data_IF_084329636432
#
_entry.id   IF_084329636432
#
_cell.length_a   1.000
_cell.length_b   1.000
_cell.length_c   1.000
_cell.angle_alpha   90.00
_cell.angle_beta   90.00
_cell.angle_gamma   90.00
#
_symmetry.space_group_name_H-M   'P 1'
#
loop_
_entity.id
_entity.type
_entity.pdbx_description
1 polymer ?
#
# COMPACT_ATOMS: atom_id res chain seq x y z
N UNK A 1 -14.84 22.13 -5.45
CA UNK A 1 -15.69 21.81 -6.41
C UNK A 1 -16.79 20.81 -5.52
N UNK A 2 -17.55 21.14 -5.59
CA UNK A 2 -18.51 19.97 -5.05
C UNK A 2 -19.07 18.83 -5.65
N UNK A 3 -19.53 17.29 -4.97
CA UNK A 3 -19.44 16.04 -5.50
C UNK A 3 -21.04 16.06 -5.39
N UNK A 4 -21.85 15.73 -7.13
CA UNK A 4 -22.95 15.95 -6.60
C UNK A 4 -23.55 15.16 -5.93
N UNK A 5 -24.91 15.27 -5.40
CA UNK A 5 -25.79 14.22 -4.76
C UNK A 5 -26.00 12.82 -4.92
N UNK A 6 -25.75 12.11 -4.52
CA UNK A 6 -25.95 10.56 -5.11
C UNK A 6 -24.61 9.86 -5.69
N UNK A 7 -23.75 10.83 -5.89
CA UNK A 7 -22.68 9.85 -5.81
C UNK A 7 -21.35 10.03 -4.80
N UNK A 8 -21.25 8.21 -4.48
CA UNK A 8 -20.44 8.28 -3.24
C UNK A 8 -18.96 8.17 -4.16
N UNK A 9 -18.23 9.18 -3.51
CA UNK A 9 -16.74 8.55 -4.21
C UNK A 9 -15.85 7.65 -2.86
N UNK A 10 -16.57 6.21 -2.91
CA UNK A 10 -16.06 4.74 -2.54
C UNK A 10 -14.92 4.47 -3.87
N UNK A 11 -13.82 3.74 -3.14
CA UNK A 11 -12.51 3.37 -3.57
C UNK A 11 -12.09 4.34 -4.47
N UNK A 12 -12.13 5.24 -5.01
CA UNK A 12 -11.72 6.55 -5.24
C UNK A 12 -10.03 6.12 -5.22
N UNK A 13 -9.43 5.94 -6.68
CA UNK A 13 -7.75 5.62 -6.16
C UNK A 13 -7.46 6.51 -7.68
N UNK A 14 -5.77 7.02 -7.13
CA UNK A 14 -4.90 7.53 -8.21
C UNK A 14 -4.22 6.68 -8.37
N UNK A 15 -3.89 6.34 -9.82
CA UNK A 15 -3.41 4.71 -10.45
C UNK A 15 -2.13 5.18 -10.62
N UNK A 16 -0.94 5.10 -10.33
CA UNK A 16 0.18 5.25 -10.96
C UNK A 16 0.84 4.39 -11.88
N UNK A 17 0.29 3.65 -12.18
CA UNK A 17 0.05 2.71 -13.67
C UNK A 17 -0.41 1.33 -13.46
N UNK A 18 -0.72 0.30 -14.40
CA UNK A 18 -1.45 -0.43 -14.13
C UNK A 18 -0.38 -2.02 -13.37
N UNK A 19 -1.03 -2.56 -12.94
CA UNK A 19 -0.47 -3.46 -11.90
C UNK A 19 0.17 -4.57 -12.84
N UNK A 20 1.72 -4.94 -12.56
CA UNK A 20 2.34 -5.90 -13.34
C UNK A 20 2.49 -7.12 -12.29
N UNK A 21 2.23 -7.84 -13.03
CA UNK A 21 2.46 -9.78 -12.46
C UNK A 21 1.80 -10.05 -11.37
N UNK A 22 0.54 -9.44 -11.50
CA UNK A 22 -0.14 -9.63 -10.53
C UNK A 22 -0.21 -9.01 -9.51
N UNK A 23 0.54 -8.16 -9.25
CA UNK A 23 1.23 -6.98 -7.77
C UNK A 23 0.78 -6.04 -8.04
N UNK A 24 -0.02 -5.44 -7.03
CA UNK A 24 -0.32 -4.25 -6.42
C UNK A 24 0.08 -3.45 -5.48
N UNK A 25 0.89 -2.82 -5.25
CA UNK A 25 1.14 -1.62 -3.81
C UNK A 25 -0.34 -0.72 -4.23
N UNK A 26 -0.64 -0.09 -2.77
CA UNK A 26 -1.34 0.50 -2.34
C UNK A 26 -1.48 1.42 -1.11
N UNK A 27 -0.90 2.76 -0.96
CA UNK A 27 -0.76 3.76 -0.03
C UNK A 27 -2.39 4.66 -0.09
N UNK A 28 -2.25 5.03 1.31
CA UNK A 28 -3.40 6.04 1.78
C UNK A 28 -2.96 7.22 0.73
N UNK A 29 -1.49 8.15 1.17
CA UNK A 29 -1.42 9.38 0.45
C UNK A 29 -0.34 9.10 -1.02
N UNK A 30 -0.52 10.04 -1.75
CA UNK A 30 -0.10 10.35 -2.94
C UNK A 30 1.44 10.27 -2.73
N UNK A 31 2.20 11.07 -2.22
CA UNK A 31 3.18 11.27 -1.88
C UNK A 31 4.31 9.77 -1.49
N UNK A 32 3.45 8.95 -0.34
CA UNK A 32 3.71 7.60 -0.21
C UNK A 32 3.69 6.80 -1.42
N UNK A 33 2.43 6.77 -1.89
CA UNK A 33 2.40 6.03 -3.38
C UNK A 33 3.58 6.27 -4.65
N UNK A 34 4.09 7.65 -4.85
CA UNK A 34 5.09 7.87 -5.55
C UNK A 34 6.50 7.61 -5.14
N UNK A 35 6.17 7.67 -3.78
CA UNK A 35 7.90 7.07 -3.05
C UNK A 35 8.23 5.42 -3.20
N UNK A 36 6.63 4.64 -3.06
CA UNK A 36 7.04 3.55 -2.84
C UNK A 36 7.55 3.04 -4.33
N UNK A 37 6.48 3.57 -5.08
CA UNK A 37 6.52 3.51 -6.39
C UNK A 37 8.03 3.88 -7.26
N UNK A 38 8.44 4.63 -7.00
CA UNK A 38 9.98 5.73 -7.55
C UNK A 38 11.18 4.15 -6.89
N UNK A 39 10.47 3.65 -5.77
CA UNK A 39 11.83 2.75 -5.14
C UNK A 39 11.73 1.44 -5.79
N UNK A 40 10.79 0.79 -5.36
CA UNK A 40 9.99 -0.55 -6.18
C UNK A 40 9.98 -0.96 -7.12
N UNK A 41 9.48 0.03 -8.33
CA UNK A 41 9.04 -0.03 -9.89
C UNK A 41 7.96 -0.72 -9.32
N UNK A 42 7.13 -1.05 -8.34
CA UNK A 42 5.67 -1.68 -8.32
C UNK A 42 4.58 -0.78 -8.36
N UNK A 43 4.01 -1.04 -9.17
CA UNK A 43 2.67 -0.24 -9.37
C UNK A 43 2.34 -0.02 -7.97
N UNK A 44 2.08 1.30 -7.85
CA UNK A 44 0.85 1.52 -6.84
C UNK A 44 -0.15 2.98 -6.61
N UNK A 45 -0.67 2.18 -6.33
CA UNK A 45 -2.49 3.53 -6.65
C UNK A 45 -2.63 3.62 -4.74
N UNK A 46 -2.82 5.31 -4.63
CA UNK A 46 -3.43 5.96 -3.84
C UNK A 46 -4.93 6.03 -3.52
N UNK A 47 -5.09 5.52 -2.26
CA UNK A 47 -6.74 5.64 -2.18
C UNK A 47 -6.84 7.40 -1.60
N UNK A 48 -6.19 8.19 -1.22
CA UNK A 48 -6.37 9.43 -1.09
C UNK A 48 -6.70 9.63 0.45
N UNK A 49 -7.17 9.05 1.14
CA UNK A 49 -7.26 8.84 2.76
C UNK A 49 -7.43 7.21 2.90
N UNK A 50 -7.09 7.17 4.13
CA UNK A 50 -7.73 5.82 5.48
C UNK A 50 -9.05 5.10 5.20
N UNK A 51 -10.17 5.76 5.66
CA UNK A 51 -10.96 5.76 4.99
C UNK A 51 -11.61 4.72 3.34
N UNK A 52 -11.34 5.55 2.71
CA UNK A 52 -11.14 4.54 1.21
C UNK A 52 -10.01 3.65 1.08
N UNK A 53 -9.28 3.84 1.56
CA UNK A 53 -8.38 2.29 1.85
C UNK A 53 -9.12 1.19 2.29
N UNK A 54 -10.30 1.54 3.54
CA UNK A 54 -10.91 0.54 3.63
C UNK A 54 -11.99 -0.23 2.26
N UNK A 55 -12.45 0.90 1.95
CA UNK A 55 -13.08 0.22 0.73
C UNK A 55 -12.67 0.05 -0.58
N UNK A 56 -11.20 -0.38 -0.99
CA UNK A 56 -10.50 -0.03 -1.84
C UNK A 56 -11.07 -1.59 -2.32
N UNK A 57 -11.12 -1.55 -3.77
CA UNK A 57 -11.20 -2.71 -4.29
C UNK A 57 -10.04 -3.33 -5.39
N UNK A 58 -9.55 -3.86 -5.43
CA UNK A 58 -8.68 -4.67 -6.02
C UNK A 58 -9.07 -4.95 -7.45
N UNK A 59 -8.35 -4.72 -8.71
CA UNK A 59 -8.65 -4.88 -9.94
C UNK A 59 -8.67 -6.13 -10.19
N UNK A 60 -9.10 -7.03 -11.28
CA UNK A 60 -9.26 -8.75 -11.55
C UNK A 60 -7.25 -8.53 -12.12
N UNK A 61 -7.06 -9.74 -12.07
CA UNK A 61 -5.77 -10.56 -12.12
C UNK A 61 -4.37 -10.20 -11.00
N UNK A 62 -5.12 -9.27 -9.72
CA UNK A 62 -4.02 -9.13 -8.88
C UNK A 62 -4.04 -9.93 -7.98
N UNK A 63 -3.39 -10.89 -7.61
CA UNK A 63 -3.03 -11.60 -6.40
C UNK A 63 -2.41 -11.29 -5.20
N UNK A 64 -1.67 -10.15 -5.21
CA UNK A 64 -1.04 -9.65 -4.25
C UNK A 64 -1.17 -8.31 -3.83
N UNK A 65 -0.89 -7.71 -2.56
CA UNK A 65 -1.59 -6.77 -2.54
C UNK A 65 -0.17 -6.02 -1.53
N UNK A 66 0.57 -5.55 -1.80
CA UNK A 66 1.44 -4.17 -0.85
C UNK A 66 0.88 -3.17 -0.15
N UNK A 67 0.46 -3.11 1.02
CA UNK A 67 0.02 -1.90 1.32
C UNK A 67 0.90 -0.88 1.84
N UNK A 68 1.09 -0.15 1.80
CA UNK A 68 2.71 1.15 2.02
C UNK A 68 1.86 2.03 3.24
N UNK A 69 1.67 1.17 4.37
CA UNK A 69 0.77 2.21 5.70
C UNK A 69 1.69 3.43 6.22
N UNK A 70 1.02 4.76 6.65
CA UNK A 70 2.24 5.56 7.20
C UNK A 70 1.72 5.36 8.60
N UNK A 71 2.99 5.52 9.70
CA UNK A 71 3.40 5.01 10.87
C UNK A 71 2.79 5.98 11.50
N UNK A 72 1.87 6.66 11.91
CA UNK A 72 1.16 7.42 13.18
C UNK A 72 0.99 7.42 14.44
N UNK A 73 1.24 8.43 15.07
CA UNK A 73 1.08 7.78 16.64
C UNK A 73 -1.02 7.50 17.35
N UNK A 74 -1.50 7.49 16.28
CA UNK A 74 -3.23 7.40 16.16
C UNK A 74 -3.13 5.85 15.86
N UNK A 75 -2.45 5.54 15.21
CA UNK A 75 -2.24 3.88 14.28
C UNK A 75 -3.91 3.97 13.30
N UNK A 76 -3.60 5.04 13.29
CA UNK A 76 -5.07 4.92 12.20
C UNK A 76 -5.10 4.17 10.69
N UNK A 77 -3.26 4.70 10.17
CA UNK A 77 -3.13 4.30 9.09
C UNK A 77 -2.84 2.81 9.32
N UNK A 78 -2.09 2.16 10.00
CA UNK A 78 -2.06 0.76 10.14
C UNK A 78 -2.92 0.07 10.58
N UNK A 79 -4.37 0.68 10.97
CA UNK A 79 -5.92 0.13 11.42
C UNK A 79 -6.42 0.26 10.23
N UNK A 80 -6.79 1.05 9.24
CA UNK A 80 -7.28 0.46 8.21
C UNK A 80 -6.34 -0.12 7.23
N UNK A 81 -5.31 -0.56 6.75
CA UNK A 81 -4.66 -1.28 6.41
C UNK A 81 -4.59 -2.86 7.03
N UNK A 82 -4.72 -2.83 8.00
CA UNK A 82 -5.28 -4.03 8.44
C UNK A 82 -6.98 -4.31 8.12
N UNK A 83 -7.84 -3.51 8.27
CA UNK A 83 -9.04 -3.78 8.18
C UNK A 83 -9.05 -4.23 6.31
N UNK A 84 -8.44 -3.33 5.62
CA UNK A 84 -8.66 -3.87 3.75
C UNK A 84 -7.80 -5.21 3.76
N UNK A 85 -6.60 -5.45 4.71
CA UNK A 85 -5.48 -6.72 4.49
C UNK A 85 -6.72 -7.81 4.93
N UNK A 86 -7.88 -8.06 6.02
CA UNK A 86 -8.46 -8.57 6.45
C UNK A 86 -9.74 -8.84 5.51
N UNK A 87 -10.16 -7.50 5.01
CA UNK A 87 -11.07 -7.97 3.86
C UNK A 87 -10.77 -8.49 2.30
N UNK A 88 -9.53 -8.47 2.31
CA UNK A 88 -8.81 -8.75 0.86
C UNK A 88 -8.48 -10.75 1.18
N UNK A 89 -7.52 -10.54 2.16
CA UNK A 89 -7.42 -11.79 2.46
C UNK A 89 -8.46 -13.30 2.75
N UNK A 90 -9.64 -12.53 2.67
CA UNK A 90 -11.23 -13.65 2.77
C UNK A 90 -11.21 -13.56 1.23
N UNK A 91 -10.94 -12.67 0.34
CA UNK A 91 -10.98 -13.22 -1.20
C UNK A 91 -10.52 -14.29 -1.82
N UNK A 92 -9.20 -14.29 -0.94
CA UNK A 92 -7.84 -15.29 -1.39
C UNK A 92 -6.87 -14.49 -2.13
N UNK A 93 -6.82 -12.99 -1.87
CA UNK A 93 -6.03 -11.89 -2.19
C UNK A 93 -4.83 -12.19 -1.12
N UNK A 94 -3.19 -11.96 -1.26
CA UNK A 94 -2.09 -11.87 -0.85
C UNK A 94 -2.00 -10.80 0.08
N UNK A 95 -2.15 -10.42 1.56
CA UNK A 95 -1.71 -8.75 1.27
C UNK A 95 -0.56 -8.67 2.22
N UNK A 96 0.40 -8.01 2.69
CA UNK A 96 1.59 -7.42 2.69
C UNK A 96 1.62 -6.15 3.58
N UNK A 97 1.37 -5.80 4.59
CA UNK A 97 1.51 -4.41 5.13
C UNK A 97 2.92 -4.11 5.32
N UNK A 98 3.44 -3.25 4.81
CA UNK A 98 4.60 -2.47 5.09
C UNK A 98 5.08 -1.13 6.00
N UNK A 99 5.03 -0.98 7.41
CA UNK A 99 5.49 0.37 7.90
C UNK A 99 7.09 0.79 7.49
N UNK A 100 7.29 2.03 7.84
CA UNK A 100 8.80 2.93 8.75
C UNK A 100 9.12 2.25 9.23
N UNK A 101 10.45 1.61 9.23
CA UNK A 101 11.28 1.43 10.21
C UNK A 101 11.52 2.41 11.62
N UNK A 102 11.68 3.51 10.79
CA UNK A 102 12.12 4.78 11.46
C UNK A 102 11.00 5.31 12.95
N UNK A 103 11.92 5.63 13.85
CA UNK A 103 11.03 5.92 15.03
C UNK A 103 10.27 7.42 14.56
N UNK A 104 9.22 7.72 15.29
CA UNK A 104 8.50 8.75 14.96
C UNK A 104 9.20 10.00 15.87
N UNK A 105 9.56 11.13 14.82
CA UNK A 105 10.27 12.28 15.13
C UNK A 105 9.39 12.89 17.07
N UNK A 106 9.87 13.30 17.93
CA UNK A 106 8.94 13.89 19.05
C UNK A 106 7.83 14.67 18.86
N UNK A 107 8.54 15.75 18.32
CA UNK A 107 7.57 16.66 17.31
C UNK A 107 6.70 16.34 16.01
N UNK A 108 6.72 15.30 15.66
CA UNK A 108 6.06 14.55 14.33
C UNK A 108 4.40 14.09 14.83
N UNK A 109 3.38 14.18 13.76
CA UNK A 109 2.38 13.54 14.54
C UNK A 109 2.40 11.94 14.06
N UNK A 110 3.16 11.55 12.84
CA UNK A 110 3.92 10.22 12.32
C UNK A 110 5.17 10.85 11.81
N UNK A 111 5.15 9.07 10.64
CA UNK A 111 6.13 9.23 9.64
C UNK A 111 5.83 8.17 8.39
N UNK A 112 5.88 9.07 7.12
CA UNK A 112 5.72 8.39 6.10
C UNK A 112 6.41 7.58 5.17
N UNK A 113 6.35 6.92 3.89
CA UNK A 113 7.51 6.43 3.10
C UNK A 113 8.17 8.02 1.97
N UNK A 114 7.49 8.47 2.32
CA UNK A 114 8.32 9.59 1.70
C UNK A 114 9.28 10.47 2.32
N UNK A 115 9.26 11.04 3.97
CA UNK A 115 10.02 10.95 4.77
C UNK A 115 11.37 10.22 4.44
N UNK A 116 10.51 8.54 4.57
CA UNK A 116 11.87 7.31 4.45
C UNK A 116 12.61 7.90 3.01
N UNK A 117 11.90 8.21 2.01
CA UNK A 117 12.94 8.42 1.02
C UNK A 117 13.67 10.03 0.94
N UNK A 118 13.63 10.56 1.66
CA UNK A 118 14.30 11.90 2.09
C UNK A 118 14.88 11.90 2.80
N UNK A 119 14.93 10.97 3.92
CA UNK A 119 16.28 10.56 4.78
C UNK A 119 16.70 9.29 4.58
N UNK A 120 16.67 8.84 4.07
CA UNK A 120 17.27 7.34 3.89
C UNK A 120 17.77 6.76 2.40
N UNK A 121 16.80 7.22 1.68
CA UNK A 121 16.87 7.07 0.37
C UNK A 121 16.22 6.02 -0.55
N UNK A 122 16.29 5.23 -1.29
CA UNK A 122 16.40 3.76 -1.48
C UNK A 122 16.37 2.99 -0.71
N UNK A 123 17.71 3.26 0.20
CA UNK A 123 18.19 1.96 1.54
C UNK A 123 16.68 1.93 2.28
N UNK A 124 15.96 2.85 2.55
CA UNK A 124 15.03 2.76 3.53
C UNK A 124 14.03 1.82 3.03
N UNK A 125 13.73 1.27 2.10
CA UNK A 125 12.54 0.72 1.24
C UNK A 125 12.98 -0.94 1.74
N UNK A 126 11.78 -1.97 1.71
CA UNK A 126 12.42 -3.07 1.04
C UNK A 126 13.12 -3.33 -0.30
N UNK A 127 14.04 -3.87 -0.54
CA UNK A 127 14.82 -3.93 -1.95
C UNK A 127 13.56 -5.06 -2.71
N UNK A 128 13.79 -4.11 -3.94
CA UNK A 128 12.67 -4.57 -4.86
C UNK A 128 12.28 -6.09 -5.54
N UNK A 129 13.98 -6.59 -5.47
CA UNK A 129 13.98 -7.70 -6.23
C UNK A 129 13.78 -8.88 -5.18
N UNK A 130 13.77 -8.49 -3.73
CA UNK A 130 13.97 -9.32 -2.38
C UNK A 130 12.21 -9.12 -2.75
N UNK A 131 11.50 -8.27 -2.61
CA UNK A 131 9.89 -8.37 -2.46
C UNK A 131 9.50 -9.26 -3.99
N UNK A 132 9.86 -8.97 -5.05
CA UNK A 132 9.28 -9.86 -6.11
C UNK A 132 9.90 -11.35 -6.11
N UNK A 133 10.70 -11.05 -5.27
CA UNK A 133 11.24 -13.02 -4.90
C UNK A 133 10.55 -13.84 -3.91
N UNK A 134 9.70 -13.09 -2.59
CA UNK A 134 9.83 -13.25 -1.93
C UNK A 134 7.99 -14.07 -2.37
N UNK A 135 7.35 -13.27 -3.07
CA UNK A 135 6.17 -13.22 -3.65
C UNK A 135 6.19 -14.31 -4.38
N UNK A 136 7.19 -14.65 -5.55
CA UNK A 136 6.87 -15.18 -6.05
C UNK A 136 7.36 -16.90 -5.48
N UNK A 137 8.17 -17.11 -4.68
CA UNK A 137 8.52 -18.19 -3.54
C UNK A 137 7.16 -18.74 -2.78
N UNK A 138 6.17 -17.58 -2.46
CA UNK A 138 5.60 -17.06 -1.85
C UNK A 138 3.87 -18.33 -2.66
N UNK A 139 4.40 -18.07 -3.77
CA UNK A 139 2.81 -18.47 -4.70
C UNK A 139 3.21 -19.74 -5.43
N UNK A 140 4.53 -20.01 -5.20
CA UNK A 140 4.91 -21.59 -5.08
C UNK A 140 4.71 -22.45 -4.68
N UNK A 141 4.76 -22.28 -3.46
CA UNK A 141 4.65 -23.40 -2.03
C UNK A 141 2.46 -23.26 -1.97
N UNK A 142 1.94 -22.49 -2.56
CA UNK A 142 0.43 -22.45 -2.56
C UNK A 142 0.00 -23.02 -3.92
N UNK A 143 0.43 -23.27 -5.02
CA UNK A 143 0.39 -23.49 -5.84
C UNK A 143 0.33 -25.26 -5.95
N UNK A 144 0.38 -26.15 -4.68
CA UNK A 144 0.95 -27.70 -4.63
C UNK A 144 -0.39 -28.22 -3.79
N UNK A 145 -0.96 -27.29 -3.71
CA UNK A 145 -2.64 -27.64 -2.94
C UNK A 145 -3.51 -28.01 -3.81
#
# INVERSE_FOLDING_TARGET
MPIPDGLDVNGAAIRLGEPTEGILGVAEGLETALSAYRVTQIPVWSTVNATLMESFEVPEGVHTVLIWADKDKSVTGEKSANVLKAKLEKRGIRVYVLLPKLPIPPRAKGIDWNDVLMSQGSLGFPNARYLRDFIARRRAEYGRH
#
